data_IF_948411675102
#
_entry.id   IF_948411675102
#
_cell.length_a   1.000
_cell.length_b   1.000
_cell.length_c   1.000
_cell.angle_alpha   90.00
_cell.angle_beta   90.00
_cell.angle_gamma   90.00
#
_symmetry.space_group_name_H-M   'P 1'
#
loop_
_entity.id
_entity.type
_entity.pdbx_description
1 polymer ?
2 polymer ?
3 polymer ?
4 non-polymer ?
5 non-polymer ?
6 water ?
#
# COMPACT_ATOMS: atom_id res chain seq x y z
N UNK A 1 20.38 3.12 3.77
CA UNK A 1 19.20 3.85 4.30
C UNK A 1 18.48 3.03 5.34
N UNK A 2 17.35 3.55 5.81
CA UNK A 2 16.51 2.87 6.80
C UNK A 2 15.63 1.78 6.17
N UNK A 3 15.16 0.85 7.01
CA UNK A 3 14.34 -0.27 6.55
C UNK A 3 13.19 -0.59 7.52
N UNK A 4 12.20 -1.36 7.05
CA UNK A 4 11.03 -1.71 7.87
C UNK A 4 10.54 -3.12 7.52
N UNK A 5 9.88 -3.76 8.47
CA UNK A 5 9.10 -4.98 8.19
C UNK A 5 7.68 -4.78 8.73
N UNK A 6 6.67 -5.06 7.92
CA UNK A 6 5.27 -4.83 8.30
C UNK A 6 4.37 -5.97 7.83
N UNK A 7 3.41 -6.31 8.69
CA UNK A 7 2.35 -7.28 8.42
C UNK A 7 1.00 -6.56 8.53
N UNK A 8 0.11 -6.81 7.58
CA UNK A 8 -1.23 -6.19 7.51
C UNK A 8 -2.30 -7.30 7.42
N UNK A 9 -3.30 -7.25 8.31
CA UNK A 9 -4.34 -8.28 8.40
C UNK A 9 -5.73 -7.63 8.31
N UNK A 10 -6.60 -8.19 7.46
CA UNK A 10 -7.95 -7.65 7.22
C UNK A 10 -8.95 -8.79 7.22
N UNK A 11 -9.99 -8.66 8.05
CA UNK A 11 -11.15 -9.55 8.04
C UNK A 11 -12.44 -8.76 7.83
N UNK A 12 -13.31 -9.30 6.97
CA UNK A 12 -14.59 -8.70 6.61
C UNK A 12 -15.72 -9.71 6.81
N UNK A 13 -16.71 -9.35 7.64
CA UNK A 13 -17.93 -10.16 7.76
C UNK A 13 -18.91 -9.76 6.66
N UNK A 14 -19.62 -10.76 6.13
CA UNK A 14 -20.64 -10.57 5.11
C UNK A 14 -21.85 -11.45 5.43
N UNK A 15 -22.68 -11.03 6.42
CA UNK A 15 -23.78 -11.87 6.87
C UNK A 15 -24.72 -12.24 5.72
N UNK A 16 -25.12 -13.52 5.68
CA UNK A 16 -25.94 -14.03 4.60
C UNK A 16 -25.15 -14.61 3.44
N UNK A 17 -23.84 -14.31 3.40
CA UNK A 17 -22.94 -14.78 2.35
C UNK A 17 -21.75 -15.52 2.93
N UNK A 18 -22.01 -16.38 3.90
CA UNK A 18 -20.98 -17.24 4.48
C UNK A 18 -20.21 -16.59 5.61
N UNK A 19 -19.15 -17.27 6.03
CA UNK A 19 -18.30 -16.78 7.11
C UNK A 19 -17.26 -15.73 6.62
N UNK A 20 -16.62 -14.98 7.54
CA UNK A 20 -15.70 -13.91 7.13
C UNK A 20 -14.51 -14.31 6.24
N UNK A 21 -14.15 -13.40 5.34
CA UNK A 21 -12.96 -13.52 4.50
C UNK A 21 -11.77 -12.84 5.17
N UNK A 22 -10.61 -13.49 5.14
CA UNK A 22 -9.37 -13.01 5.80
C UNK A 22 -8.20 -12.94 4.79
N UNK A 23 -7.50 -11.79 4.77
CA UNK A 23 -6.32 -11.56 3.90
C UNK A 23 -5.18 -11.02 4.78
N UNK A 24 -4.00 -11.65 4.65
CA UNK A 24 -2.80 -11.22 5.36
C UNK A 24 -1.66 -11.02 4.36
N UNK A 25 -0.93 -9.91 4.49
CA UNK A 25 0.24 -9.68 3.62
C UNK A 25 1.44 -9.22 4.48
N UNK A 26 2.65 -9.57 4.05
CA UNK A 26 3.87 -9.14 4.73
C UNK A 26 4.77 -8.38 3.74
N UNK A 27 5.37 -7.29 4.22
CA UNK A 27 6.28 -6.44 3.43
C UNK A 27 7.64 -6.29 4.11
N UNK A 28 8.70 -6.24 3.31
CA UNK A 28 9.98 -5.67 3.75
C UNK A 28 10.14 -4.38 2.91
N UNK A 29 10.21 -3.23 3.58
CA UNK A 29 10.18 -1.92 2.89
C UNK A 29 8.95 -1.90 1.97
N UNK A 30 9.16 -1.67 0.67
CA UNK A 30 8.06 -1.61 -0.31
C UNK A 30 7.85 -2.88 -1.13
N UNK A 31 8.46 -3.98 -0.70
CA UNK A 31 8.42 -5.27 -1.39
C UNK A 31 7.56 -6.28 -0.61
N UNK A 32 6.49 -6.75 -1.22
CA UNK A 32 5.66 -7.78 -0.58
C UNK A 32 6.40 -9.12 -0.67
N UNK A 33 6.39 -9.88 0.42
CA UNK A 33 7.15 -11.13 0.43
C UNK A 33 6.30 -12.37 0.78
N UNK A 34 5.20 -12.18 1.51
CA UNK A 34 4.28 -13.29 1.82
C UNK A 34 2.81 -12.85 1.66
N UNK A 35 1.93 -13.83 1.48
CA UNK A 35 0.48 -13.60 1.48
C UNK A 35 -0.28 -14.82 2.01
N UNK A 36 -1.47 -14.58 2.57
CA UNK A 36 -2.45 -15.62 2.90
C UNK A 36 -3.85 -15.11 2.56
N UNK A 37 -4.63 -15.93 1.87
CA UNK A 37 -6.00 -15.61 1.53
C UNK A 37 -6.84 -16.80 1.98
N UNK A 38 -7.73 -16.59 2.96
CA UNK A 38 -8.52 -17.69 3.52
C UNK A 38 -9.38 -18.43 2.47
N UNK A 39 -9.67 -17.78 1.33
CA UNK A 39 -10.51 -18.40 0.29
C UNK A 39 -9.68 -18.98 -0.86
N UNK A 40 -8.36 -18.87 -0.77
CA UNK A 40 -7.49 -19.32 -1.85
C UNK A 40 -7.21 -20.84 -1.82
N UNK A 41 -6.61 -21.33 -2.91
CA UNK A 41 -6.41 -22.77 -3.14
C UNK A 41 -5.49 -23.50 -2.15
N UNK A 42 -4.35 -22.90 -1.81
CA UNK A 42 -3.31 -23.61 -1.05
C UNK A 42 -3.63 -23.83 0.43
N UNK A 43 -4.33 -22.86 1.05
CA UNK A 43 -4.58 -22.84 2.50
C UNK A 43 -3.27 -22.75 3.31
N UNK A 44 -2.23 -22.19 2.67
CA UNK A 44 -0.93 -21.99 3.32
C UNK A 44 -0.44 -20.55 3.18
N UNK A 45 0.54 -20.17 3.99
CA UNK A 45 1.26 -18.93 3.72
C UNK A 45 2.11 -19.13 2.45
N UNK A 46 2.04 -18.19 1.51
CA UNK A 46 2.68 -18.32 0.20
C UNK A 46 3.79 -17.29 -0.02
N UNK A 47 4.85 -17.68 -0.78
CA UNK A 47 5.94 -16.77 -1.16
C UNK A 47 5.54 -15.76 -2.25
N UNK A 48 6.03 -14.52 -2.13
CA UNK A 48 5.81 -13.48 -3.14
C UNK A 48 7.10 -12.77 -3.60
N UNK A 49 8.24 -13.25 -3.07
CA UNK A 49 9.58 -12.75 -3.43
C UNK A 49 10.55 -13.92 -3.43
N UNK A 50 11.52 -13.93 -4.38
CA UNK A 50 12.43 -15.09 -4.57
C UNK A 50 13.25 -15.47 -3.34
N UNK A 51 13.63 -14.48 -2.53
CA UNK A 51 14.50 -14.73 -1.36
C UNK A 51 13.82 -15.46 -0.19
N UNK A 52 12.51 -15.32 -0.09
CA UNK A 52 11.79 -16.00 1.00
C UNK A 52 11.70 -17.51 0.74
N UNK A 53 11.92 -17.91 -0.51
CA UNK A 53 11.93 -19.32 -0.87
C UNK A 53 13.16 -20.06 -0.29
N UNK A 54 14.10 -19.32 0.29
CA UNK A 54 15.23 -19.90 0.99
C UNK A 54 14.84 -20.48 2.35
N UNK A 55 13.64 -20.15 2.81
CA UNK A 55 13.12 -20.67 4.07
C UNK A 55 12.63 -22.12 3.92
N UNK A 56 12.95 -22.96 4.90
CA UNK A 56 12.58 -24.39 4.88
C UNK A 56 11.14 -24.70 5.33
N UNK A 57 10.77 -26.00 5.34
CA UNK A 57 9.40 -26.41 5.67
C UNK A 57 8.92 -26.02 7.07
N UNK A 58 9.82 -25.98 8.06
CA UNK A 58 9.47 -25.62 9.43
C UNK A 58 8.89 -24.18 9.51
N UNK A 59 9.51 -23.28 8.74
CA UNK A 59 9.05 -21.90 8.60
C UNK A 59 7.65 -21.83 7.99
N UNK A 60 7.50 -22.42 6.81
CA UNK A 60 6.22 -22.41 6.11
C UNK A 60 5.10 -23.02 6.95
N UNK A 61 5.38 -24.10 7.69
CA UNK A 61 4.39 -24.69 8.59
C UNK A 61 4.04 -23.78 9.75
N UNK A 62 5.07 -23.18 10.34
CA UNK A 62 4.88 -22.28 11.48
C UNK A 62 4.15 -21.00 11.09
N UNK A 63 4.52 -20.43 9.94
CA UNK A 63 3.86 -19.21 9.46
C UNK A 63 2.40 -19.48 9.09
N UNK A 64 2.14 -20.64 8.47
CA UNK A 64 0.78 -21.09 8.16
C UNK A 64 -0.05 -21.28 9.45
N UNK A 65 0.54 -21.94 10.45
CA UNK A 65 -0.16 -22.18 11.73
C UNK A 65 -0.57 -20.85 12.40
N UNK A 66 0.36 -19.91 12.46
CA UNK A 66 0.11 -18.60 13.09
C UNK A 66 -0.93 -17.76 12.33
N UNK A 67 -0.90 -17.79 11.01
CA UNK A 67 -1.81 -16.94 10.22
C UNK A 67 -3.25 -17.45 10.22
N UNK A 68 -3.40 -18.77 10.29
CA UNK A 68 -4.72 -19.40 10.37
C UNK A 68 -5.31 -19.14 11.74
N UNK A 69 -4.47 -19.18 12.78
CA UNK A 69 -4.92 -18.85 14.14
C UNK A 69 -5.37 -17.39 14.25
N UNK A 70 -4.71 -16.52 13.50
CA UNK A 70 -5.06 -15.09 13.44
C UNK A 70 -6.43 -14.91 12.78
N UNK A 71 -6.70 -15.66 11.71
CA UNK A 71 -8.02 -15.60 11.07
C UNK A 71 -9.15 -15.98 12.03
N UNK A 72 -8.90 -17.00 12.85
CA UNK A 72 -9.87 -17.48 13.84
C UNK A 72 -10.14 -16.48 14.96
N UNK A 73 -9.10 -15.80 15.42
CA UNK A 73 -9.24 -14.75 16.44
C UNK A 73 -10.05 -13.57 15.90
N UNK A 74 -9.79 -13.17 14.66
CA UNK A 74 -10.58 -12.13 14.01
C UNK A 74 -12.07 -12.52 13.89
N UNK A 75 -12.36 -13.79 13.59
CA UNK A 75 -13.77 -14.24 13.54
C UNK A 75 -14.47 -14.01 14.88
N UNK A 76 -13.76 -14.35 15.96
CA UNK A 76 -14.27 -14.14 17.33
C UNK A 76 -14.42 -12.62 17.62
N UNK A 77 -13.40 -11.84 17.27
CA UNK A 77 -13.39 -10.38 17.44
C UNK A 77 -14.60 -9.69 16.81
N UNK A 78 -14.92 -10.08 15.58
CA UNK A 78 -16.06 -9.52 14.86
C UNK A 78 -17.37 -9.64 15.64
N UNK A 79 -17.60 -10.80 16.26
CA UNK A 79 -18.78 -11.00 17.11
C UNK A 79 -18.71 -10.18 18.39
N UNK A 80 -17.54 -10.21 19.04
CA UNK A 80 -17.33 -9.42 20.26
C UNK A 80 -17.62 -7.93 20.02
N UNK A 81 -17.08 -7.39 18.94
CA UNK A 81 -17.26 -5.96 18.59
C UNK A 81 -18.69 -5.54 18.29
N UNK A 82 -19.49 -6.43 17.70
CA UNK A 82 -20.90 -6.14 17.48
C UNK A 82 -21.64 -5.97 18.81
N UNK A 83 -21.30 -6.80 19.79
CA UNK A 83 -21.86 -6.70 21.13
C UNK A 83 -21.50 -5.39 21.81
N UNK A 84 -20.20 -5.11 21.90
CA UNK A 84 -19.67 -3.87 22.46
C UNK A 84 -20.39 -2.63 21.94
N UNK A 85 -20.62 -2.56 20.63
CA UNK A 85 -21.22 -1.38 19.99
C UNK A 85 -22.73 -1.51 19.78
N UNK A 86 -23.31 -2.58 20.32
CA UNK A 86 -24.75 -2.85 20.22
C UNK A 86 -25.28 -2.83 18.78
N UNK A 87 -24.59 -3.54 17.89
CA UNK A 87 -24.97 -3.59 16.49
C UNK A 87 -25.71 -4.86 16.14
N UNK A 88 -26.51 -4.81 15.08
CA UNK A 88 -27.24 -5.98 14.64
C UNK A 88 -26.34 -6.89 13.79
N UNK A 89 -26.79 -8.13 13.61
CA UNK A 89 -26.03 -9.13 12.85
C UNK A 89 -26.27 -9.02 11.35
N UNK A 90 -26.93 -7.95 10.91
CA UNK A 90 -27.26 -7.76 9.49
C UNK A 90 -26.21 -7.02 8.65
N UNK A 91 -25.38 -6.19 9.30
CA UNK A 91 -24.44 -5.36 8.56
C UNK A 91 -23.08 -6.01 8.35
N UNK A 92 -22.40 -5.60 7.28
CA UNK A 92 -21.01 -6.01 7.06
C UNK A 92 -20.05 -5.12 7.87
N UNK A 93 -19.09 -5.75 8.56
CA UNK A 93 -18.09 -5.00 9.35
C UNK A 93 -16.65 -5.42 9.05
N UNK A 94 -15.70 -4.54 9.36
CA UNK A 94 -14.27 -4.75 9.03
C UNK A 94 -13.35 -4.64 10.26
N UNK A 95 -12.52 -5.66 10.45
CA UNK A 95 -11.43 -5.61 11.45
C UNK A 95 -10.08 -5.55 10.74
N UNK A 96 -9.18 -4.68 11.20
CA UNK A 96 -7.83 -4.56 10.63
C UNK A 96 -6.79 -4.51 11.74
N UNK A 97 -5.65 -5.18 11.51
CA UNK A 97 -4.51 -5.13 12.44
C UNK A 97 -3.23 -4.92 11.65
N UNK A 98 -2.31 -4.14 12.22
CA UNK A 98 -1.00 -3.91 11.62
C UNK A 98 0.05 -3.99 12.73
N UNK A 99 1.19 -4.59 12.43
CA UNK A 99 2.37 -4.53 13.31
C UNK A 99 3.65 -4.65 12.53
N UNK A 100 4.76 -4.24 13.17
CA UNK A 100 6.07 -4.33 12.56
C UNK A 100 7.10 -3.44 13.27
N UNK A 101 8.27 -3.34 12.67
CA UNK A 101 9.38 -2.59 13.27
C UNK A 101 10.15 -1.81 12.23
N UNK A 102 10.75 -0.69 12.65
CA UNK A 102 11.67 0.10 11.82
C UNK A 102 13.10 0.01 12.35
N UNK A 103 14.06 -0.05 11.44
CA UNK A 103 15.49 0.04 11.77
C UNK A 103 16.15 1.17 10.97
N UNK A 104 17.25 1.69 11.50
CA UNK A 104 18.05 2.72 10.83
C UNK A 104 19.03 2.14 9.83
N UNK A 105 19.93 3.00 9.33
CA UNK A 105 21.00 2.62 8.40
C UNK A 105 21.99 1.60 8.97
N UNK A 106 22.08 1.56 10.30
CA UNK A 106 22.92 0.59 11.04
C UNK A 106 22.15 -0.71 11.34
N UNK A 107 20.92 -0.79 10.81
CA UNK A 107 20.01 -1.93 11.04
C UNK A 107 19.68 -2.14 12.52
N UNK A 108 19.79 -1.08 13.31
CA UNK A 108 19.41 -1.11 14.72
C UNK A 108 18.00 -0.59 14.90
N UNK A 109 17.29 -1.16 15.88
CA UNK A 109 15.91 -0.81 16.26
C UNK A 109 15.66 0.70 16.42
N UNK A 110 14.65 1.20 15.70
CA UNK A 110 14.20 2.59 15.82
C UNK A 110 12.88 2.65 16.57
N UNK A 111 11.87 1.94 16.08
CA UNK A 111 10.59 1.85 16.78
C UNK A 111 9.74 0.66 16.32
N UNK A 112 8.78 0.32 17.17
CA UNK A 112 7.85 -0.77 16.91
C UNK A 112 6.43 -0.25 16.96
N UNK A 113 5.51 -0.99 16.36
CA UNK A 113 4.11 -0.61 16.33
C UNK A 113 3.19 -1.84 16.30
N UNK A 114 2.03 -1.70 16.92
CA UNK A 114 0.97 -2.71 16.90
C UNK A 114 -0.36 -2.00 17.12
N UNK A 115 -1.22 -1.98 16.10
CA UNK A 115 -2.48 -1.25 16.20
C UNK A 115 -3.63 -1.93 15.50
N UNK A 116 -4.82 -1.65 16.02
CA UNK A 116 -6.06 -2.30 15.61
C UNK A 116 -7.12 -1.27 15.23
N UNK A 117 -7.90 -1.57 14.19
CA UNK A 117 -9.01 -0.72 13.76
C UNK A 117 -10.30 -1.53 13.58
N UNK A 118 -11.44 -0.86 13.77
CA UNK A 118 -12.77 -1.43 13.54
C UNK A 118 -13.57 -0.48 12.67
N UNK A 119 -14.16 -1.00 11.59
CA UNK A 119 -14.93 -0.20 10.62
C UNK A 119 -14.26 1.11 10.12
N UNK A 120 -12.97 1.05 9.86
CA UNK A 120 -12.25 2.18 9.24
C UNK A 120 -11.72 3.24 10.17
N UNK A 121 -11.78 2.98 11.48
CA UNK A 121 -11.29 3.93 12.49
C UNK A 121 -10.48 3.27 13.61
N UNK A 122 -9.60 4.03 14.26
CA UNK A 122 -8.75 3.54 15.34
C UNK A 122 -9.61 2.86 16.41
N UNK A 123 -9.14 1.72 16.91
CA UNK A 123 -9.76 1.02 18.04
C UNK A 123 -8.81 1.03 19.25
N UNK A 124 -7.65 0.40 19.10
CA UNK A 124 -6.62 0.39 20.16
C UNK A 124 -5.24 0.31 19.54
N UNK A 125 -4.25 0.94 20.17
CA UNK A 125 -2.90 1.04 19.63
C UNK A 125 -1.85 0.97 20.74
N UNK A 126 -0.76 0.25 20.48
CA UNK A 126 0.36 0.24 21.41
C UNK A 126 1.16 1.53 21.25
N UNK A 127 1.49 2.16 22.37
CA UNK A 127 2.25 3.41 22.38
C UNK A 127 3.73 3.17 22.05
N UNK A 128 4.45 4.24 21.68
CA UNK A 128 5.85 4.15 21.27
C UNK A 128 6.79 3.54 22.33
N UNK A 129 6.42 3.67 23.61
CA UNK A 129 7.23 3.08 24.70
C UNK A 129 7.07 1.55 24.81
N UNK A 130 6.12 1.01 24.04
CA UNK A 130 5.83 -0.43 23.96
C UNK A 130 5.45 -1.06 25.33
N UNK A 131 4.83 -0.26 26.19
CA UNK A 131 4.44 -0.68 27.55
C UNK A 131 2.99 -0.35 27.86
N UNK A 132 2.45 0.63 27.14
CA UNK A 132 1.14 1.19 27.45
C UNK A 132 0.24 1.23 26.20
N UNK A 133 -1.07 1.31 26.44
CA UNK A 133 -2.09 1.26 25.37
C UNK A 133 -2.90 2.56 25.21
N UNK A 134 -3.25 2.88 23.96
CA UNK A 134 -4.13 4.01 23.63
C UNK A 134 -5.48 3.46 23.12
N UNK A 135 -6.51 3.56 23.95
CA UNK A 135 -7.87 3.18 23.59
C UNK A 135 -8.58 4.37 22.94
N UNK A 136 -9.15 4.16 21.75
CA UNK A 136 -9.75 5.24 20.96
C UNK A 136 -11.06 5.77 21.53
N UNK A 137 -11.78 4.91 22.23
CA UNK A 137 -13.10 5.26 22.75
C UNK A 137 -13.45 4.43 23.98
N UNK A 138 -14.67 4.59 24.48
CA UNK A 138 -15.10 3.91 25.71
C UNK A 138 -15.12 2.40 25.54
N UNK A 139 -15.62 1.92 24.40
CA UNK A 139 -15.66 0.48 24.12
C UNK A 139 -14.28 -0.15 24.18
N UNK A 140 -13.28 0.53 23.61
CA UNK A 140 -11.91 0.01 23.56
C UNK A 140 -11.25 -0.12 24.94
N UNK A 141 -11.75 0.61 25.92
CA UNK A 141 -11.27 0.50 27.31
C UNK A 141 -11.38 -0.92 27.87
N UNK A 142 -12.44 -1.64 27.49
CA UNK A 142 -12.64 -3.04 27.88
C UNK A 142 -11.50 -3.93 27.36
N UNK A 143 -11.12 -3.72 26.09
CA UNK A 143 -10.00 -4.41 25.49
C UNK A 143 -8.66 -4.07 26.15
N UNK A 144 -8.49 -2.79 26.49
CA UNK A 144 -7.26 -2.32 27.13
C UNK A 144 -6.98 -3.12 28.40
N UNK A 145 -8.01 -3.24 29.24
CA UNK A 145 -7.94 -4.01 30.50
C UNK A 145 -7.58 -5.48 30.33
N UNK A 146 -8.18 -6.16 29.35
CA UNK A 146 -7.90 -7.58 29.06
C UNK A 146 -6.47 -7.82 28.61
N UNK A 147 -5.98 -6.91 27.77
CA UNK A 147 -4.63 -6.96 27.26
C UNK A 147 -3.61 -6.60 28.33
N UNK A 148 -3.99 -5.72 29.25
CA UNK A 148 -3.17 -5.43 30.43
C UNK A 148 -3.06 -6.67 31.32
N UNK A 149 -4.19 -7.35 31.52
CA UNK A 149 -4.24 -8.54 32.36
C UNK A 149 -3.46 -9.71 31.77
N UNK A 150 -3.55 -9.89 30.45
CA UNK A 150 -2.88 -10.99 29.76
C UNK A 150 -1.42 -10.68 29.45
N UNK A 151 -0.97 -9.49 29.82
CA UNK A 151 0.42 -9.05 29.62
C UNK A 151 0.85 -9.08 28.15
N UNK A 152 -0.04 -8.61 27.27
CA UNK A 152 0.21 -8.60 25.83
C UNK A 152 1.36 -7.65 25.44
N UNK A 153 1.42 -6.46 26.06
CA UNK A 153 2.44 -5.46 25.69
C UNK A 153 3.87 -5.93 25.90
N UNK A 154 4.09 -6.62 27.02
CA UNK A 154 5.38 -7.23 27.35
C UNK A 154 5.80 -8.20 26.26
N UNK A 155 4.87 -9.07 25.86
CA UNK A 155 5.12 -10.08 24.83
C UNK A 155 5.38 -9.45 23.47
N UNK A 156 4.55 -8.47 23.10
CA UNK A 156 4.74 -7.69 21.86
C UNK A 156 6.08 -6.95 21.85
N UNK A 157 6.44 -6.36 22.99
CA UNK A 157 7.71 -5.65 23.10
C UNK A 157 8.92 -6.55 22.80
N UNK A 158 8.90 -7.76 23.36
CA UNK A 158 9.96 -8.74 23.12
C UNK A 158 10.07 -9.08 21.62
N UNK A 159 8.92 -9.28 20.97
CA UNK A 159 8.89 -9.55 19.53
C UNK A 159 9.45 -8.36 18.74
N UNK A 160 8.92 -7.17 19.01
CA UNK A 160 9.23 -5.98 18.21
C UNK A 160 10.69 -5.55 18.33
N UNK A 161 11.28 -5.72 19.52
CA UNK A 161 12.68 -5.34 19.77
C UNK A 161 13.68 -6.46 19.44
N UNK A 162 13.22 -7.71 19.42
CA UNK A 162 14.09 -8.87 19.15
C UNK A 162 13.82 -9.52 17.80
N UNK A 163 12.92 -10.51 17.81
CA UNK A 163 12.54 -11.27 16.61
C UNK A 163 12.30 -10.43 15.36
N UNK A 164 11.54 -9.35 15.50
CA UNK A 164 11.20 -8.51 14.32
C UNK A 164 12.46 -7.95 13.64
N UNK A 165 13.33 -7.35 14.45
CA UNK A 165 14.60 -6.80 13.96
C UNK A 165 15.53 -7.85 13.37
N UNK A 166 15.67 -8.98 14.08
CA UNK A 166 16.54 -10.06 13.62
C UNK A 166 16.11 -10.69 12.29
N UNK A 167 14.81 -10.89 12.13
CA UNK A 167 14.30 -11.50 10.88
C UNK A 167 14.32 -10.50 9.71
N UNK A 168 14.06 -9.23 10.01
CA UNK A 168 14.26 -8.16 9.03
C UNK A 168 15.70 -8.15 8.47
N UNK A 169 16.70 -8.14 9.35
CA UNK A 169 18.12 -8.26 8.93
C UNK A 169 18.43 -9.50 8.12
N UNK A 170 17.91 -10.64 8.54
CA UNK A 170 18.09 -11.90 7.80
C UNK A 170 17.54 -11.80 6.38
N UNK A 171 16.34 -11.27 6.23
CA UNK A 171 15.72 -11.03 4.93
C UNK A 171 16.55 -10.05 4.06
N UNK A 172 16.97 -8.92 4.65
CA UNK A 172 17.85 -7.95 3.95
C UNK A 172 19.13 -8.59 3.42
N UNK A 173 19.70 -9.51 4.20
CA UNK A 173 20.90 -10.25 3.80
C UNK A 173 20.61 -11.29 2.72
N UNK A 174 19.64 -12.16 2.99
CA UNK A 174 19.23 -13.20 2.04
C UNK A 174 18.80 -12.64 0.68
N UNK A 175 18.14 -11.47 0.70
CA UNK A 175 17.66 -10.82 -0.53
C UNK A 175 18.39 -9.55 -0.88
N UNK A 176 19.68 -9.51 -0.57
CA UNK A 176 20.53 -8.33 -0.81
C UNK A 176 20.47 -7.76 -2.22
N UNK A 177 20.53 -8.64 -3.23
CA UNK A 177 20.55 -8.22 -4.63
C UNK A 177 19.37 -7.32 -5.01
N UNK A 178 18.22 -7.54 -4.37
CA UNK A 178 17.02 -6.77 -4.69
C UNK A 178 16.63 -5.78 -3.57
N UNK A 179 16.62 -6.25 -2.33
CA UNK A 179 16.20 -5.44 -1.20
C UNK A 179 17.15 -4.31 -0.84
N UNK A 180 18.45 -4.53 -1.09
CA UNK A 180 19.42 -3.51 -0.74
C UNK A 180 19.82 -2.63 -1.93
N UNK A 181 19.19 -2.85 -3.08
CA UNK A 181 19.51 -2.03 -4.26
C UNK A 181 18.82 -0.66 -4.19
N UNK A 182 19.41 0.30 -4.89
CA UNK A 182 18.80 1.62 -5.03
C UNK A 182 18.74 1.92 -6.52
N UNK A 183 17.55 1.88 -7.09
CA UNK A 183 17.38 2.27 -8.48
C UNK A 183 17.05 3.76 -8.55
N UNK A 184 17.98 4.55 -9.07
CA UNK A 184 17.79 5.99 -9.27
C UNK A 184 16.68 6.24 -10.30
N UNK A 185 15.84 7.27 -10.07
CA UNK A 185 14.81 7.55 -11.08
C UNK A 185 15.36 7.92 -12.47
N UNK A 186 14.68 7.42 -13.51
CA UNK A 186 14.91 7.93 -14.86
C UNK A 186 13.98 9.11 -15.03
N UNK A 187 14.56 10.28 -15.33
CA UNK A 187 13.82 11.55 -15.29
C UNK A 187 13.78 12.27 -16.64
N UNK A 188 12.64 12.90 -16.94
CA UNK A 188 12.48 13.78 -18.10
C UNK A 188 11.36 14.80 -17.87
N UNK A 189 11.27 15.81 -18.75
CA UNK A 189 10.24 16.84 -18.66
C UNK A 189 9.46 16.94 -19.96
N UNK A 190 8.14 17.01 -19.85
CA UNK A 190 7.28 17.27 -21.01
C UNK A 190 6.69 18.69 -20.98
N UNK A 191 6.22 19.13 -22.15
CA UNK A 191 5.64 20.46 -22.35
C UNK A 191 4.33 20.27 -23.12
N UNK A 192 3.23 20.78 -22.54
CA UNK A 192 1.92 20.69 -23.16
C UNK A 192 1.31 22.09 -23.18
N UNK A 193 0.79 22.47 -24.34
CA UNK A 193 0.18 23.79 -24.52
C UNK A 193 -1.32 23.73 -24.24
N UNK A 194 -1.71 24.34 -23.12
CA UNK A 194 -3.13 24.48 -22.77
C UNK A 194 -3.79 25.41 -23.78
N UNK A 195 -3.07 26.48 -24.15
CA UNK A 195 -3.53 27.50 -25.09
C UNK A 195 -2.38 28.40 -25.52
N UNK A 196 -2.72 29.60 -25.95
CA UNK A 196 -1.73 30.62 -26.29
C UNK A 196 -1.20 31.32 -25.03
N UNK A 197 -1.97 31.24 -23.95
CA UNK A 197 -1.73 32.02 -22.72
C UNK A 197 -0.95 31.29 -21.62
N UNK A 198 -0.99 29.96 -21.64
CA UNK A 198 -0.30 29.16 -20.62
C UNK A 198 0.11 27.76 -21.10
N UNK A 199 1.14 27.21 -20.47
CA UNK A 199 1.64 25.86 -20.74
C UNK A 199 1.86 25.07 -19.46
N UNK A 200 1.74 23.74 -19.57
CA UNK A 200 2.00 22.84 -18.45
C UNK A 200 3.35 22.12 -18.65
N UNK A 201 4.22 22.24 -17.65
CA UNK A 201 5.49 21.50 -17.60
C UNK A 201 5.32 20.34 -16.63
N UNK A 202 5.66 19.13 -17.08
CA UNK A 202 5.51 17.92 -16.27
C UNK A 202 6.85 17.23 -16.06
N UNK A 203 7.25 17.14 -14.79
CA UNK A 203 8.51 16.53 -14.42
C UNK A 203 8.27 15.07 -14.01
N UNK A 204 8.89 14.13 -14.74
CA UNK A 204 8.66 12.69 -14.52
C UNK A 204 9.81 12.00 -13.82
N UNK A 205 9.47 11.03 -12.96
CA UNK A 205 10.44 10.15 -12.31
C UNK A 205 9.93 8.71 -12.43
N UNK A 206 10.72 7.87 -13.12
CA UNK A 206 10.33 6.52 -13.46
C UNK A 206 11.38 5.48 -13.05
N UNK A 207 10.92 4.23 -12.87
CA UNK A 207 11.77 3.06 -12.58
C UNK A 207 12.63 3.17 -11.33
N UNK A 208 12.10 3.81 -10.27
CA UNK A 208 12.86 3.98 -9.05
C UNK A 208 12.44 3.02 -7.93
N UNK A 209 13.39 2.78 -7.03
CA UNK A 209 13.20 1.96 -5.83
C UNK A 209 14.26 2.40 -4.82
N UNK A 210 13.88 2.57 -3.53
CA UNK A 210 12.56 2.42 -2.91
C UNK A 210 11.57 3.55 -3.26
N UNK A 211 10.32 3.42 -2.79
CA UNK A 211 9.22 4.32 -3.17
C UNK A 211 9.43 5.77 -2.74
N UNK A 212 10.09 5.95 -1.58
CA UNK A 212 10.40 7.28 -1.04
C UNK A 212 11.09 8.22 -2.04
N UNK A 213 10.50 9.38 -2.27
CA UNK A 213 11.00 10.35 -3.26
C UNK A 213 10.41 11.75 -3.03
N UNK A 214 11.14 12.78 -3.42
CA UNK A 214 10.66 14.16 -3.32
C UNK A 214 10.87 14.88 -4.66
N UNK A 215 9.77 15.38 -5.21
CA UNK A 215 9.73 16.21 -6.43
C UNK A 215 9.23 17.61 -6.07
N UNK A 216 10.05 18.62 -6.34
CA UNK A 216 9.70 20.02 -6.02
C UNK A 216 9.96 20.96 -7.21
N UNK A 217 9.09 21.96 -7.36
CA UNK A 217 9.27 23.00 -8.38
C UNK A 217 9.82 24.27 -7.74
N UNK A 218 10.68 24.95 -8.49
CA UNK A 218 11.14 26.29 -8.11
C UNK A 218 10.98 27.25 -9.28
N UNK A 219 10.72 28.53 -8.96
CA UNK A 219 10.74 29.60 -9.96
C UNK A 219 11.81 30.62 -9.54
N UNK A 220 12.83 30.77 -10.38
CA UNK A 220 14.04 31.54 -10.07
C UNK A 220 14.66 31.14 -8.71
N UNK A 221 14.79 29.84 -8.48
CA UNK A 221 15.48 29.34 -7.32
C UNK A 221 14.67 29.45 -6.05
N UNK A 222 13.36 29.57 -6.20
CA UNK A 222 12.47 29.77 -5.07
C UNK A 222 11.27 28.82 -5.13
N UNK A 223 10.94 28.22 -3.99
CA UNK A 223 9.95 27.15 -3.94
C UNK A 223 8.57 27.59 -4.42
N UNK A 224 7.98 26.78 -5.29
CA UNK A 224 6.77 27.11 -6.00
C UNK A 224 5.75 26.00 -5.77
N UNK A 225 4.72 26.31 -4.98
CA UNK A 225 3.65 25.36 -4.67
C UNK A 225 2.31 25.71 -5.33
N UNK A 226 2.09 27.02 -5.54
CA UNK A 226 0.88 27.50 -6.23
C UNK A 226 0.89 27.06 -7.68
N UNK A 227 -0.28 26.71 -8.21
CA UNK A 227 -0.43 26.24 -9.62
C UNK A 227 0.36 24.97 -9.95
N UNK A 228 0.52 24.10 -8.95
CA UNK A 228 1.17 22.81 -9.14
C UNK A 228 0.22 21.64 -8.84
N UNK A 229 0.52 20.50 -9.45
CA UNK A 229 -0.16 19.24 -9.17
C UNK A 229 0.86 18.12 -8.96
N UNK A 230 0.69 17.36 -7.87
CA UNK A 230 1.61 16.27 -7.53
C UNK A 230 0.80 15.00 -7.31
N UNK A 231 1.01 13.99 -8.16
CA UNK A 231 0.28 12.73 -8.03
C UNK A 231 0.92 11.80 -6.99
N UNK A 232 0.10 10.95 -6.37
CA UNK A 232 0.57 9.94 -5.43
C UNK A 232 1.54 9.01 -6.14
N UNK A 233 2.61 8.63 -5.43
CA UNK A 233 3.58 7.65 -5.94
C UNK A 233 2.84 6.35 -6.22
N UNK A 234 3.12 5.73 -7.35
CA UNK A 234 2.33 4.58 -7.80
C UNK A 234 3.23 3.41 -8.23
N UNK A 235 2.74 2.17 -8.03
CA UNK A 235 3.51 1.02 -8.47
C UNK A 235 3.50 0.78 -9.98
N UNK A 236 4.66 0.56 -10.57
CA UNK A 236 4.78 0.23 -12.00
C UNK A 236 4.34 -1.22 -12.30
N UNK A 237 4.48 -2.10 -11.31
CA UNK A 237 4.05 -3.50 -11.44
C UNK A 237 5.23 -4.45 -11.56
N UNK A 238 6.42 -3.89 -11.73
CA UNK A 238 7.65 -4.68 -11.88
C UNK A 238 8.59 -4.54 -10.68
N UNK A 239 8.06 -4.03 -9.57
CA UNK A 239 8.86 -3.79 -8.38
C UNK A 239 9.42 -2.38 -8.27
N UNK A 240 9.14 -1.54 -9.26
CA UNK A 240 9.60 -0.15 -9.23
C UNK A 240 8.40 0.79 -9.12
N UNK A 241 8.71 2.09 -8.94
CA UNK A 241 7.70 3.11 -8.69
C UNK A 241 7.79 4.27 -9.70
N UNK A 242 6.69 5.03 -9.80
CA UNK A 242 6.54 6.16 -10.71
C UNK A 242 5.95 7.37 -9.96
N UNK A 243 6.33 8.58 -10.37
CA UNK A 243 5.70 9.81 -9.85
C UNK A 243 5.88 10.95 -10.84
N UNK A 244 4.92 11.87 -10.85
CA UNK A 244 5.11 13.14 -11.52
C UNK A 244 4.62 14.37 -10.76
N UNK A 245 5.22 15.51 -11.14
CA UNK A 245 4.88 16.82 -10.63
C UNK A 245 4.73 17.76 -11.84
N UNK A 246 3.67 18.56 -11.84
CA UNK A 246 3.39 19.51 -12.93
C UNK A 246 3.15 20.93 -12.39
N UNK A 247 3.44 21.92 -13.23
CA UNK A 247 3.22 23.33 -12.93
C UNK A 247 2.61 24.01 -14.16
N UNK A 248 1.62 24.87 -13.95
CA UNK A 248 1.04 25.66 -15.05
C UNK A 248 1.70 27.04 -15.03
N UNK A 249 2.35 27.40 -16.15
CA UNK A 249 3.12 28.62 -16.24
C UNK A 249 2.60 29.53 -17.36
N UNK A 250 2.84 30.85 -17.26
CA UNK A 250 2.54 31.74 -18.38
C UNK A 250 3.50 31.53 -19.55
N UNK A 251 2.95 31.52 -20.76
CA UNK A 251 3.72 31.36 -22.00
C UNK A 251 4.88 32.37 -22.09
N UNK A 252 6.04 31.89 -22.52
CA UNK A 252 7.27 32.71 -22.57
C UNK A 252 8.07 32.81 -21.28
N UNK A 253 7.59 32.18 -20.20
CA UNK A 253 8.27 32.21 -18.89
C UNK A 253 8.71 30.80 -18.41
N UNK A 254 8.64 29.82 -19.31
CA UNK A 254 9.06 28.43 -19.04
C UNK A 254 10.46 28.30 -18.44
N UNK A 255 11.38 29.18 -18.84
CA UNK A 255 12.80 29.04 -18.43
C UNK A 255 13.09 29.46 -17.01
N UNK A 256 12.09 30.07 -16.36
CA UNK A 256 12.22 30.48 -14.97
C UNK A 256 12.04 29.30 -14.01
N UNK A 257 11.45 28.21 -14.51
CA UNK A 257 11.03 27.08 -13.69
C UNK A 257 12.02 25.89 -13.73
N UNK A 258 12.30 25.31 -12.56
CA UNK A 258 13.14 24.13 -12.46
C UNK A 258 12.48 23.05 -11.59
N UNK A 259 12.65 21.79 -11.97
CA UNK A 259 12.16 20.66 -11.17
C UNK A 259 13.32 20.04 -10.41
N UNK A 260 13.14 19.83 -9.10
CA UNK A 260 14.20 19.24 -8.28
C UNK A 260 13.81 17.86 -7.75
N UNK A 261 14.69 16.88 -7.98
CA UNK A 261 14.43 15.48 -7.62
C UNK A 261 15.41 14.97 -6.56
N UNK A 262 14.85 14.47 -5.45
CA UNK A 262 15.63 13.87 -4.36
C UNK A 262 15.27 12.38 -4.19
N UNK A 263 16.30 11.53 -4.11
CA UNK A 263 16.13 10.07 -3.99
C UNK A 263 17.40 9.38 -3.49
N UNK A 264 17.24 8.33 -2.68
CA UNK A 264 18.36 7.55 -2.12
C UNK A 264 19.39 7.08 -3.16
N UNK A 265 18.92 6.80 -4.37
CA UNK A 265 19.76 6.34 -5.46
C UNK A 265 20.56 7.44 -6.13
N UNK A 266 20.27 8.68 -5.76
CA UNK A 266 20.97 9.85 -6.31
C UNK A 266 22.00 10.37 -5.31
N UNK A 267 23.30 10.37 -5.69
CA UNK A 267 24.36 10.88 -4.80
C UNK A 267 24.20 12.37 -4.47
N UNK A 268 23.61 13.12 -5.41
CA UNK A 268 23.25 14.53 -5.21
C UNK A 268 21.94 14.78 -5.97
N UNK A 269 21.08 15.69 -5.46
CA UNK A 269 19.80 15.95 -6.13
C UNK A 269 19.94 16.43 -7.58
N UNK A 270 18.97 16.05 -8.41
CA UNK A 270 18.93 16.48 -9.81
C UNK A 270 18.09 17.74 -9.96
N UNK A 271 18.47 18.56 -10.94
CA UNK A 271 17.72 19.73 -11.32
C UNK A 271 17.42 19.62 -12.81
N UNK A 272 16.12 19.66 -13.14
CA UNK A 272 15.66 19.62 -14.52
C UNK A 272 15.05 20.96 -14.95
N UNK A 273 15.24 21.29 -16.21
CA UNK A 273 14.79 22.56 -16.80
C UNK A 273 14.29 22.25 -18.20
N UNK A 274 13.24 22.93 -18.66
CA UNK A 274 12.72 22.71 -20.01
C UNK A 274 13.72 23.17 -21.09
N UNK B 1 -16.65 4.49 8.95
CA UNK B 1 -16.09 5.57 8.13
C UNK B 1 -15.96 5.08 6.69
N UNK B 2 -16.51 5.84 5.74
CA UNK B 2 -16.40 5.52 4.32
C UNK B 2 -15.54 6.56 3.62
N UNK B 3 -14.69 6.09 2.70
CA UNK B 3 -13.78 6.95 1.93
C UNK B 3 -13.84 6.54 0.46
N UNK B 4 -13.86 7.54 -0.42
CA UNK B 4 -14.01 7.31 -1.85
C UNK B 4 -12.64 7.05 -2.51
N UNK B 5 -12.57 6.11 -3.46
CA UNK B 5 -11.27 5.78 -4.07
C UNK B 5 -10.66 6.88 -4.95
N UNK B 6 -9.35 7.06 -4.81
CA UNK B 6 -8.54 7.75 -5.80
C UNK B 6 -8.23 6.75 -6.91
N UNK B 7 -8.08 7.25 -8.15
CA UNK B 7 -7.87 6.40 -9.34
C UNK B 7 -6.79 6.98 -10.27
N UNK B 8 -5.79 6.16 -10.59
CA UNK B 8 -4.79 6.49 -11.60
C UNK B 8 -4.75 5.38 -12.65
N UNK B 9 -4.76 5.76 -13.92
CA UNK B 9 -4.68 4.84 -15.06
C UNK B 9 -3.41 5.17 -15.84
N UNK B 10 -2.58 4.17 -16.11
CA UNK B 10 -1.22 4.41 -16.65
C UNK B 10 -0.58 3.11 -17.14
N UNK B 11 0.48 3.23 -17.95
CA UNK B 11 1.23 2.08 -18.43
C UNK B 11 2.48 1.86 -17.56
N UNK B 12 2.93 0.60 -17.48
CA UNK B 12 4.17 0.24 -16.79
C UNK B 12 5.41 0.90 -17.42
N UNK B 13 5.50 0.84 -18.75
CA UNK B 13 6.62 1.41 -19.52
C UNK B 13 6.09 2.51 -20.42
N UNK B 14 6.96 3.43 -20.88
CA UNK B 14 6.49 4.49 -21.80
C UNK B 14 5.83 3.87 -23.03
N UNK B 15 4.65 4.35 -23.41
CA UNK B 15 3.88 3.73 -24.48
C UNK B 15 4.55 3.92 -25.83
N UNK B 16 4.67 2.83 -26.58
CA UNK B 16 5.09 2.87 -27.98
C UNK B 16 4.12 2.02 -28.78
N UNK B 17 3.42 2.63 -29.73
CA UNK B 17 2.42 1.91 -30.53
C UNK B 17 2.99 0.65 -31.18
N UNK B 18 2.27 -0.46 -31.04
CA UNK B 18 2.71 -1.72 -31.60
C UNK B 18 3.61 -2.58 -30.74
N UNK B 19 4.09 -2.05 -29.62
CA UNK B 19 4.93 -2.81 -28.66
C UNK B 19 4.14 -3.14 -27.39
N UNK B 20 4.16 -4.42 -26.99
CA UNK B 20 3.49 -4.91 -25.78
C UNK B 20 3.98 -4.23 -24.50
N UNK B 21 3.05 -4.05 -23.56
CA UNK B 21 3.23 -3.25 -22.35
C UNK B 21 2.25 -3.79 -21.29
N UNK B 22 2.14 -3.13 -20.13
CA UNK B 22 1.10 -3.45 -19.16
C UNK B 22 0.22 -2.22 -18.84
N UNK B 23 -1.10 -2.42 -18.83
CA UNK B 23 -2.05 -1.36 -18.43
C UNK B 23 -2.43 -1.50 -16.95
N UNK B 24 -2.17 -0.44 -16.18
CA UNK B 24 -2.41 -0.40 -14.73
C UNK B 24 -3.60 0.50 -14.34
N UNK B 25 -4.34 0.07 -13.33
CA UNK B 25 -5.33 0.93 -12.69
C UNK B 25 -5.13 0.80 -11.20
N UNK B 26 -4.60 1.87 -10.60
CA UNK B 26 -4.27 1.89 -9.17
C UNK B 26 -5.41 2.58 -8.45
N UNK B 27 -6.09 1.82 -7.58
CA UNK B 27 -7.14 2.38 -6.73
C UNK B 27 -6.62 2.42 -5.29
N UNK B 28 -6.83 3.55 -4.61
CA UNK B 28 -6.31 3.76 -3.26
C UNK B 28 -7.16 4.72 -2.44
N UNK B 29 -6.92 4.75 -1.13
CA UNK B 29 -7.60 5.66 -0.23
C UNK B 29 -9.08 5.37 0.02
N UNK B 30 -9.52 4.12 -0.17
CA UNK B 30 -10.94 3.78 -0.02
C UNK B 30 -11.24 2.94 1.23
N UNK B 31 -12.48 3.06 1.69
CA UNK B 31 -13.03 2.26 2.79
C UNK B 31 -14.55 2.28 2.63
N UNK B 32 -15.24 1.11 2.78
CA UNK B 32 -14.77 -0.27 3.02
C UNK B 32 -14.01 -0.90 1.83
N UNK B 33 -13.58 -2.15 1.99
CA UNK B 33 -12.69 -2.80 0.99
C UNK B 33 -13.41 -3.32 -0.24
N UNK B 34 -14.73 -3.50 -0.14
CA UNK B 34 -15.52 -3.92 -1.29
C UNK B 34 -15.46 -2.92 -2.44
N UNK B 35 -14.94 -3.38 -3.58
CA UNK B 35 -14.75 -2.53 -4.75
C UNK B 35 -14.83 -3.35 -6.05
N UNK B 36 -15.31 -2.74 -7.12
CA UNK B 36 -15.32 -3.35 -8.44
C UNK B 36 -14.47 -2.51 -9.36
N UNK B 37 -13.49 -3.14 -10.02
CA UNK B 37 -12.60 -2.44 -10.94
C UNK B 37 -12.47 -3.23 -12.24
N UNK B 38 -12.78 -2.58 -13.36
CA UNK B 38 -12.65 -3.18 -14.69
C UNK B 38 -11.79 -2.33 -15.60
N UNK B 39 -11.02 -2.98 -16.45
CA UNK B 39 -10.28 -2.28 -17.49
C UNK B 39 -11.02 -2.41 -18.81
N UNK B 40 -11.16 -1.29 -19.52
CA UNK B 40 -11.96 -1.26 -20.75
C UNK B 40 -11.10 -0.96 -21.96
N UNK B 41 -11.38 -1.69 -23.04
CA UNK B 41 -10.79 -1.42 -24.36
C UNK B 41 -11.92 -1.03 -25.31
N UNK B 42 -11.90 0.22 -25.77
CA UNK B 42 -12.97 0.78 -26.62
C UNK B 42 -14.37 0.55 -26.01
N UNK B 43 -14.47 0.77 -24.71
CA UNK B 43 -15.74 0.62 -24.00
C UNK B 43 -16.08 -0.79 -23.55
N UNK B 44 -15.32 -1.77 -24.04
CA UNK B 44 -15.59 -3.18 -23.71
C UNK B 44 -14.68 -3.71 -22.59
N UNK B 45 -15.25 -4.52 -21.71
CA UNK B 45 -14.52 -5.08 -20.56
C UNK B 45 -13.45 -6.09 -20.99
N UNK B 46 -12.21 -5.84 -20.58
CA UNK B 46 -11.09 -6.75 -20.81
C UNK B 46 -11.22 -7.93 -19.86
N UNK B 47 -11.14 -9.13 -20.41
CA UNK B 47 -11.44 -10.35 -19.67
C UNK B 47 -10.30 -10.87 -18.79
N UNK B 48 -9.06 -10.81 -19.27
CA UNK B 48 -7.95 -11.40 -18.53
C UNK B 48 -7.24 -10.32 -17.55
N UNK B 49 -7.93 -9.96 -16.38
CA UNK B 49 -7.31 -8.92 -15.55
C UNK B 49 -6.95 -9.48 -14.17
N UNK B 50 -5.71 -9.23 -13.73
CA UNK B 50 -5.25 -9.65 -12.41
C UNK B 50 -5.16 -8.47 -11.43
N UNK B 51 -5.00 -8.76 -10.15
CA UNK B 51 -4.84 -7.72 -9.13
C UNK B 51 -3.95 -8.14 -7.98
N UNK B 52 -3.41 -7.13 -7.29
CA UNK B 52 -2.56 -7.32 -6.11
C UNK B 52 -3.37 -7.82 -4.93
N UNK B 53 -2.68 -8.28 -3.90
CA UNK B 53 -3.36 -8.68 -2.65
C UNK B 53 -3.74 -7.47 -1.83
N UNK B 54 -4.95 -7.50 -1.27
CA UNK B 54 -5.49 -6.40 -0.49
C UNK B 54 -4.55 -5.99 0.64
N UNK B 55 -4.18 -4.71 0.65
CA UNK B 55 -3.38 -4.15 1.72
C UNK B 55 -3.90 -2.75 2.06
N UNK B 56 -3.30 -2.10 3.05
CA UNK B 56 -3.78 -0.79 3.51
C UNK B 56 -2.70 0.15 4.01
N UNK B 57 -3.02 1.44 4.01
CA UNK B 57 -2.13 2.51 4.45
C UNK B 57 -2.22 2.82 5.97
N UNK B 58 -1.38 3.77 6.42
CA UNK B 58 -1.37 4.22 7.83
C UNK B 58 -2.75 4.65 8.37
N UNK B 59 -3.54 5.30 7.51
CA UNK B 59 -4.89 5.77 7.85
C UNK B 59 -5.98 4.70 7.72
N UNK B 60 -5.58 3.43 7.53
CA UNK B 60 -6.47 2.25 7.41
C UNK B 60 -7.15 2.08 6.04
N UNK B 61 -7.01 3.07 5.15
CA UNK B 61 -7.62 3.01 3.83
C UNK B 61 -6.89 2.01 2.90
N UNK B 62 -7.67 1.34 2.04
CA UNK B 62 -7.18 0.23 1.24
C UNK B 62 -6.61 0.71 -0.10
N UNK B 63 -5.70 -0.09 -0.65
CA UNK B 63 -5.18 0.12 -2.01
C UNK B 63 -5.07 -1.20 -2.75
N UNK B 64 -5.27 -1.14 -4.07
CA UNK B 64 -5.15 -2.31 -4.95
C UNK B 64 -4.64 -1.89 -6.31
N UNK B 65 -3.81 -2.74 -6.92
CA UNK B 65 -3.37 -2.53 -8.31
C UNK B 65 -3.99 -3.57 -9.21
N UNK B 66 -4.73 -3.12 -10.22
CA UNK B 66 -5.30 -4.00 -11.25
C UNK B 66 -4.50 -3.83 -12.56
N UNK B 67 -4.25 -4.93 -13.26
CA UNK B 67 -3.34 -4.88 -14.41
C UNK B 67 -3.62 -5.94 -15.45
N UNK B 68 -3.28 -5.60 -16.69
CA UNK B 68 -3.44 -6.47 -17.84
C UNK B 68 -2.36 -6.17 -18.87
N UNK B 69 -1.91 -7.22 -19.54
CA UNK B 69 -0.94 -7.10 -20.63
C UNK B 69 -1.68 -6.58 -21.87
N UNK B 70 -1.12 -5.57 -22.55
CA UNK B 70 -1.75 -4.99 -23.72
C UNK B 70 -0.75 -4.42 -24.74
N UNK B 71 -1.21 -4.22 -25.97
CA UNK B 71 -0.42 -3.57 -27.02
C UNK B 71 -1.15 -2.32 -27.52
N UNK B 72 -0.69 -1.12 -27.06
CA UNK B 72 -1.31 0.15 -27.41
C UNK B 72 -1.15 0.50 -28.89
N UNK B 73 -2.17 1.18 -29.44
CA UNK B 73 -2.14 1.67 -30.82
C UNK B 73 -2.58 3.14 -30.83
N UNK B 74 -2.43 3.81 -31.97
CA UNK B 74 -2.87 5.19 -32.12
C UNK B 74 -4.40 5.31 -32.01
N UNK B 75 -5.11 4.27 -32.45
CA UNK B 75 -6.58 4.31 -32.54
C UNK B 75 -7.25 3.21 -31.71
N UNK B 76 -6.96 3.22 -30.41
CA UNK B 76 -7.61 2.33 -29.45
C UNK B 76 -7.72 3.09 -28.14
N UNK B 77 -8.91 3.06 -27.54
CA UNK B 77 -9.20 3.80 -26.30
C UNK B 77 -9.18 2.86 -25.11
N UNK B 78 -8.42 3.23 -24.08
CA UNK B 78 -8.40 2.44 -22.84
C UNK B 78 -8.89 3.28 -21.67
N UNK B 79 -9.50 2.60 -20.69
CA UNK B 79 -10.07 3.26 -19.52
C UNK B 79 -10.14 2.30 -18.35
N UNK B 80 -10.36 2.84 -17.16
CA UNK B 80 -10.64 2.06 -15.97
C UNK B 80 -12.01 2.49 -15.44
N UNK B 81 -12.85 1.50 -15.11
CA UNK B 81 -14.18 1.75 -14.55
C UNK B 81 -14.29 1.18 -13.15
N UNK B 82 -14.65 2.04 -12.20
CA UNK B 82 -14.65 1.71 -10.78
C UNK B 82 -16.02 1.98 -10.12
N UNK B 83 -16.52 1.00 -9.38
CA UNK B 83 -17.68 1.20 -8.51
C UNK B 83 -17.38 0.86 -7.04
N UNK B 84 -17.99 1.60 -6.14
CA UNK B 84 -17.79 1.50 -4.69
C UNK B 84 -19.07 2.08 -4.06
N UNK B 85 -19.33 1.74 -2.79
CA UNK B 85 -20.52 2.25 -2.04
C UNK B 85 -20.60 3.77 -2.06
N UNK B 86 -19.44 4.42 -1.99
CA UNK B 86 -19.38 5.88 -1.92
C UNK B 86 -19.72 6.56 -3.23
N UNK B 87 -19.79 5.78 -4.31
CA UNK B 87 -20.05 6.32 -5.64
C UNK B 87 -21.50 6.12 -6.04
N UNK B 88 -22.11 7.18 -6.56
CA UNK B 88 -23.50 7.17 -7.00
C UNK B 88 -23.68 6.31 -8.26
N UNK B 89 -22.67 6.36 -9.14
CA UNK B 89 -22.61 5.58 -10.37
C UNK B 89 -21.12 5.22 -10.62
N UNK B 90 -20.84 4.21 -11.48
CA UNK B 90 -19.43 3.92 -11.78
C UNK B 90 -18.65 5.12 -12.33
N UNK B 91 -17.39 5.25 -11.90
CA UNK B 91 -16.49 6.30 -12.36
C UNK B 91 -15.52 5.75 -13.43
N UNK B 92 -15.47 6.42 -14.58
CA UNK B 92 -14.63 6.03 -15.70
C UNK B 92 -13.50 7.03 -15.87
N UNK B 93 -12.26 6.55 -15.79
CA UNK B 93 -11.09 7.40 -16.01
C UNK B 93 -10.36 6.87 -17.24
N UNK B 94 -10.14 7.73 -18.24
CA UNK B 94 -9.50 7.33 -19.48
C UNK B 94 -7.97 7.33 -19.35
N UNK B 95 -7.34 6.39 -20.04
CA UNK B 95 -5.87 6.35 -20.09
C UNK B 95 -5.33 7.49 -20.96
N UNK B 96 -4.35 8.21 -20.41
CA UNK B 96 -3.64 9.25 -21.13
C UNK B 96 -2.16 8.92 -21.07
N UNK B 97 -1.55 8.66 -22.23
CA UNK B 97 -0.12 8.31 -22.35
C UNK B 97 0.81 9.27 -21.61
N UNK B 98 0.31 10.49 -21.40
CA UNK B 98 1.10 11.59 -20.85
C UNK B 98 0.80 11.86 -19.38
N UNK B 99 0.09 10.95 -18.73
CA UNK B 99 -0.28 11.10 -17.32
C UNK B 99 -0.16 9.82 -16.48
N UNK C 1 8.89 -12.68 9.49
CA UNK C 1 8.36 -13.66 10.48
C UNK C 1 7.31 -13.02 11.38
N UNK C 2 6.17 -13.69 11.53
CA UNK C 2 5.07 -13.23 12.39
C UNK C 2 5.36 -13.38 13.89
N UNK C 3 4.66 -12.59 14.70
CA UNK C 3 4.72 -12.70 16.16
C UNK C 3 4.18 -14.05 16.67
N UNK C 4 4.84 -14.61 17.70
CA UNK C 4 4.48 -15.92 18.26
C UNK C 4 3.74 -15.81 19.59
N UNK C 5 2.79 -14.90 19.63
CA UNK C 5 2.00 -14.69 20.83
C UNK C 5 0.70 -15.47 20.67
N UNK C 6 0.29 -16.14 21.75
CA UNK C 6 -0.96 -16.90 21.78
C UNK C 6 -2.10 -15.97 21.38
N UNK C 7 -2.66 -16.23 20.20
CA UNK C 7 -3.68 -15.35 19.61
C UNK C 7 -4.96 -15.14 20.44
N UNK C 8 -5.51 -16.20 21.10
CA UNK C 8 -6.61 -16.04 22.08
C UNK C 8 -6.37 -15.00 23.19
N UNK C 9 -5.11 -14.78 23.57
CA UNK C 9 -4.74 -13.72 24.51
C UNK C 9 -5.04 -12.33 23.94
N UNK C 10 -4.75 -12.14 22.65
CA UNK C 10 -4.98 -10.84 22.03
C UNK C 10 -6.32 -10.73 21.26
N UNK C 11 -7.32 -11.48 21.75
CA UNK C 11 -8.71 -11.28 21.38
C UNK C 11 -9.21 -10.00 22.05
N UNK C 12 -10.07 -9.27 21.34
CA UNK C 12 -10.57 -7.96 21.84
C UNK C 12 -11.63 -8.11 22.93
X LIG D 1 3.76 3.29 -2.00
X LIG D 1 4.59 4.46 -1.94
X LIG D 1 3.72 2.84 -3.45
X LIG D 1 2.84 3.66 -4.22
X LIG E 1 3.72 6.35 -17.88
X LIG E 1 3.09 5.41 -17.02
X LIG E 1 5.21 6.25 -17.61
X LIG E 1 5.78 5.28 -18.49
X LIG F 1 10.48 -22.42 12.22
X LIG F 1 10.51 -21.07 11.70
X LIG F 1 10.00 -22.41 13.69
X LIG F 1 10.90 -21.66 14.52
X LIG G 1 8.02 -15.39 16.08
#
# INVERSE_FOLDING_TARGET
GSHSMRYFFTSVSRPGRGEPRFIAVGYVDDTQFVRFDSDAASQRMEPRAPWIEQEGPEYWDGETRKVKAHSQTHRVDLGTLRGYYNQSEAGSHTVQRMYGCDVGSDWRFLRGYHQYAYDGKDYIALKEDLRSWTAADMAAQTTKHKWEAAHVAEQLRAYLEGTCVEWLRRYLENGKETLQRTDAPKTHMTHHAVSDHEATLRCWALSFYPAEITLTWQRDGEDQTQDTELVETRPAGDGTFQKWAAVVVPSGQEQRYTCHVQHEGLPKPLTLRW
IQRTPKIQVYSRHPAENGKSNFLNCYVSGFHPSDIEVDLLKNGERIEKVEHSDLSFSKDWSFYLLYYTEFTPTEKDEYACRVNHVTLSQPKIVKWDRDM
RQASIELPSMAV
EDO C1 O1 C2 O2
EDO C1 O1 C2 O2
EDO C1 O1 C2 O2
NA NA
#
